data_IF_138336773064
#
_entry.id   IF_138336773064
#
_cell.length_a   1.000
_cell.length_b   1.000
_cell.length_c   1.000
_cell.angle_alpha   90.00
_cell.angle_beta   90.00
_cell.angle_gamma   90.00
#
_symmetry.space_group_name_H-M   'P 1'
#
loop_
_entity.id
_entity.type
_entity.pdbx_description
1 polymer ?
#
# COMPACT_ATOMS: atom_id res chain seq x y z
N UNK A 1 1.57 -12.16 13.62
CA UNK A 1 1.19 -11.41 11.92
C UNK A 1 1.93 -10.55 11.00
N UNK A 2 2.43 -10.96 10.29
CA UNK A 2 3.19 -9.78 9.41
C UNK A 2 2.29 -9.30 8.66
N UNK A 3 2.29 -7.84 8.41
CA UNK A 3 1.81 -7.59 7.01
C UNK A 3 2.90 -7.00 6.02
N UNK A 4 2.92 -7.79 5.27
CA UNK A 4 3.89 -7.56 3.83
C UNK A 4 3.33 -6.90 2.68
N UNK A 5 4.10 -6.12 2.22
CA UNK A 5 3.90 -5.35 0.88
C UNK A 5 4.71 -6.29 -0.63
N UNK A 6 3.94 -6.85 -1.20
CA UNK A 6 4.03 -7.42 -2.39
C UNK A 6 4.51 -7.05 -3.23
N UNK A 7 5.75 -6.82 -4.29
CA UNK A 7 6.93 -6.64 -5.00
C UNK A 7 6.41 -6.64 -6.33
N UNK A 8 4.79 -6.13 -7.06
CA UNK A 8 4.71 -6.57 -8.17
C UNK A 8 4.66 -5.55 -8.87
N UNK A 9 4.69 -6.66 -10.59
CA UNK A 9 4.76 -5.41 -11.72
C UNK A 9 3.59 -4.81 -11.59
N UNK A 10 3.67 -3.69 -11.72
CA UNK A 10 2.01 -2.50 -12.03
C UNK A 10 2.45 -1.82 -13.68
N UNK A 11 1.30 -1.33 -14.13
CA UNK A 11 1.28 -0.77 -15.27
C UNK A 11 1.22 0.82 -14.81
N UNK A 12 1.66 1.77 -14.46
CA UNK A 12 0.85 3.09 -14.47
C UNK A 12 0.98 4.14 -15.58
N UNK A 13 -0.34 4.60 -16.30
CA UNK A 13 0.28 5.35 -17.31
C UNK A 13 0.62 6.72 -17.04
N UNK A 14 2.07 6.67 -16.95
CA UNK A 14 2.48 7.65 -16.54
C UNK A 14 3.65 8.46 -17.99
N UNK A 15 3.14 9.53 -18.33
CA UNK A 15 3.88 9.59 -19.63
C UNK A 15 5.89 9.90 -19.56
N UNK A 16 6.99 9.40 -18.99
CA UNK A 16 7.83 9.93 -19.06
C UNK A 16 8.39 9.36 -20.58
N UNK A 17 9.33 10.42 -21.19
CA UNK A 17 10.23 9.84 -22.11
C UNK A 17 10.73 8.47 -22.00
N UNK A 18 10.66 7.61 -23.14
CA UNK A 18 11.64 5.75 -23.48
C UNK A 18 12.93 6.10 -22.41
N UNK A 19 13.07 4.94 -21.74
CA UNK A 19 13.84 4.65 -21.06
C UNK A 19 13.72 3.95 -19.73
N UNK A 20 14.41 3.76 -19.06
CA UNK A 20 14.55 3.57 -17.30
C UNK A 20 14.60 3.98 -16.50
N UNK A 21 13.24 4.79 -15.81
CA UNK A 21 13.44 5.53 -14.75
C UNK A 21 13.48 4.82 -13.51
N UNK A 22 13.87 5.63 -12.59
CA UNK A 22 14.31 5.32 -11.00
C UNK A 22 13.19 6.29 -10.53
N UNK A 23 12.22 5.88 -9.43
CA UNK A 23 11.57 6.94 -8.62
C UNK A 23 12.88 6.96 -7.51
N UNK A 24 13.19 8.30 -7.52
CA UNK A 24 14.02 9.51 -7.25
C UNK A 24 13.70 9.42 -5.49
N UNK A 25 12.72 10.41 -5.50
CA UNK A 25 11.94 10.98 -4.85
C UNK A 25 10.59 10.96 -4.64
N UNK A 26 9.67 11.32 -3.37
CA UNK A 26 8.24 11.96 -3.47
C UNK A 26 8.54 13.40 -2.27
N UNK A 27 7.88 14.23 -3.23
CA UNK A 27 8.00 15.85 -3.17
C UNK A 27 6.61 16.21 -2.43
N UNK A 28 6.50 17.29 -2.72
CA UNK A 28 4.81 18.12 -1.51
C UNK A 28 4.08 17.22 -2.91
N UNK A 29 2.53 17.49 -2.26
CA UNK A 29 1.31 17.52 -3.10
C UNK A 29 1.11 19.01 -3.59
N UNK A 30 -0.31 18.70 -4.63
CA UNK A 30 -0.47 19.76 -5.20
C UNK A 30 -1.78 19.51 -6.23
N UNK A 31 -2.87 20.13 -6.58
CA UNK A 31 -4.21 19.65 -7.15
C UNK A 31 -3.41 19.40 -8.06
N UNK A 32 -4.55 18.31 -9.06
CA UNK A 32 -4.10 18.12 -10.83
C UNK A 32 -4.67 18.91 -11.00
N UNK A 33 -4.58 19.56 -12.42
CA UNK A 33 -5.13 20.64 -13.19
C UNK A 33 -6.33 19.84 -14.19
N UNK A 34 -6.47 18.56 -13.92
CA UNK A 34 -7.41 18.16 -15.10
C UNK A 34 -8.59 17.81 -14.14
N UNK A 35 -8.26 17.78 -12.63
CA UNK A 35 -9.65 17.51 -11.84
C UNK A 35 -9.39 18.30 -10.75
N UNK A 36 -10.24 19.03 -10.71
CA UNK A 36 -10.49 20.05 -9.41
C UNK A 36 -10.83 19.29 -7.82
N UNK A 37 -10.10 19.24 -7.08
CA UNK A 37 -10.39 18.25 -5.89
C UNK A 37 -9.42 17.18 -5.76
N UNK A 38 -8.70 16.67 -7.00
CA UNK A 38 -7.55 15.02 -6.89
C UNK A 38 -6.46 16.05 -6.80
N UNK A 39 -6.00 15.58 -5.53
CA UNK A 39 -4.40 15.41 -5.13
C UNK A 39 -3.67 14.64 -6.03
N UNK A 40 -2.79 15.19 -6.64
CA UNK A 40 -1.28 14.57 -6.67
C UNK A 40 -0.21 14.83 -5.48
N UNK A 41 1.04 13.93 -5.97
CA UNK A 41 2.22 14.16 -5.35
C UNK A 41 3.32 14.08 -6.64
N UNK A 42 3.90 15.69 -6.43
CA UNK A 42 5.28 15.69 -6.91
C UNK A 42 6.33 14.27 -7.01
N UNK A 43 6.78 13.46 -7.87
CA UNK A 43 7.38 12.55 -7.96
C UNK A 43 8.41 12.63 -8.98
N UNK A 44 9.78 12.25 -8.64
CA UNK A 44 10.83 12.70 -9.24
C UNK A 44 11.93 11.23 -9.59
N UNK A 45 11.87 11.57 -11.10
CA UNK A 45 12.32 9.96 -11.47
C UNK A 45 13.72 10.36 -11.90
N UNK A 46 14.97 9.35 -11.90
CA UNK A 46 16.25 9.71 -12.58
C UNK A 46 15.67 8.27 -13.24
N UNK A 47 16.92 9.19 -14.47
CA UNK A 47 16.87 8.31 -16.12
C UNK A 47 18.47 7.58 -15.61
N UNK A 48 18.19 6.27 -15.56
CA UNK A 48 19.33 5.03 -15.10
C UNK A 48 20.48 4.30 -16.35
N UNK A 49 19.66 3.94 -17.46
CA UNK A 49 19.87 3.16 -18.25
C UNK A 49 20.84 4.15 -19.50
N UNK A 50 21.63 4.97 -18.83
CA UNK A 50 22.03 6.07 -19.82
C UNK A 50 23.84 6.48 -19.02
N UNK A 51 25.01 6.29 -19.47
CA UNK A 51 26.17 7.00 -18.88
C UNK A 51 25.51 8.54 -17.75
N UNK A 52 26.28 8.50 -16.82
CA UNK A 52 26.57 9.30 -15.80
C UNK A 52 26.44 10.76 -16.24
N UNK A 53 26.83 11.50 -17.52
CA UNK A 53 26.67 12.57 -18.01
C UNK A 53 25.70 13.06 -18.99
N UNK A 54 24.75 12.19 -19.30
CA UNK A 54 23.45 11.54 -19.58
C UNK A 54 22.32 11.77 -18.79
N UNK A 55 22.27 11.30 -17.54
CA UNK A 55 21.46 11.02 -16.42
C UNK A 55 20.62 12.72 -16.68
N UNK A 56 19.73 12.24 -15.96
CA UNK A 56 18.86 13.76 -15.81
C UNK A 56 17.57 12.96 -14.91
N UNK A 57 16.50 13.72 -14.31
CA UNK A 57 15.73 14.36 -12.99
C UNK A 57 14.41 14.18 -14.08
N UNK A 58 13.54 13.84 -14.18
CA UNK A 58 12.23 14.40 -14.81
C UNK A 58 10.84 14.68 -13.27
N UNK A 59 10.61 14.89 -13.46
CA UNK A 59 9.30 15.43 -12.39
C UNK A 59 7.83 15.28 -12.50
N UNK A 60 7.28 14.57 -12.01
CA UNK A 60 6.07 14.08 -12.80
C UNK A 60 4.64 14.63 -11.33
N UNK A 61 3.87 14.88 -11.98
CA UNK A 61 2.91 15.09 -10.71
C UNK A 61 2.36 13.77 -10.66
N UNK A 62 1.85 12.51 -9.52
CA UNK A 62 1.12 11.20 -9.72
C UNK A 62 -0.01 11.18 -9.16
N UNK A 63 -1.15 11.17 -9.11
CA UNK A 63 -2.43 11.36 -8.21
C UNK A 63 -2.30 10.17 -7.45
N UNK A 64 -2.36 10.70 -6.29
CA UNK A 64 -2.38 10.04 -4.97
C UNK A 64 -3.19 8.70 -5.06
N UNK A 65 -4.13 7.82 -5.53
CA UNK A 65 -5.13 7.08 -6.13
C UNK A 65 -3.80 5.65 -6.88
N UNK A 66 -2.71 5.92 -7.20
CA UNK A 66 -1.94 5.50 -7.80
C UNK A 66 -0.79 5.51 -6.84
N UNK A 67 -0.76 5.98 -6.22
CA UNK A 67 0.58 5.95 -5.34
C UNK A 67 1.27 5.00 -4.71
N UNK A 68 0.31 3.48 -4.49
CA UNK A 68 0.49 2.55 -3.89
C UNK A 68 1.35 1.54 -4.76
N UNK A 69 1.14 1.55 -5.56
CA UNK A 69 2.21 1.59 -6.91
C UNK A 69 3.30 1.51 -7.10
N UNK A 70 3.32 2.96 -6.56
CA UNK A 70 5.09 3.62 -6.38
C UNK A 70 5.99 3.21 -4.75
N UNK A 71 7.28 3.19 -4.99
CA UNK A 71 7.96 3.47 -3.90
C UNK A 71 9.43 4.07 -4.26
N UNK A 72 10.36 4.61 -3.29
CA UNK A 72 11.36 4.86 -3.58
C UNK A 72 12.45 3.77 -3.95
N UNK A 73 13.04 3.80 -5.12
CA UNK A 73 14.05 3.04 -5.27
C UNK A 73 13.16 2.33 -6.67
N UNK A 74 11.79 2.21 -7.08
CA UNK A 74 10.92 1.18 -8.15
C UNK A 74 12.01 1.98 -9.07
N UNK A 75 12.17 0.95 -10.36
CA UNK A 75 12.34 1.52 -11.60
C UNK A 75 10.89 1.31 -12.33
N UNK A 76 10.56 1.72 -13.37
CA UNK A 76 9.62 1.87 -14.32
C UNK A 76 9.87 2.24 -15.88
N UNK A 77 9.80 1.71 -16.71
CA UNK A 77 10.04 1.99 -18.11
C UNK A 77 9.35 2.84 -18.67
N UNK A 78 9.80 3.90 -19.63
CA UNK A 78 8.93 4.70 -19.79
C UNK A 78 7.93 4.50 -20.85
N UNK A 79 8.06 3.58 -21.55
CA UNK A 79 7.06 2.84 -22.90
C UNK A 79 6.01 2.25 -22.58
N UNK A 80 6.25 1.04 -21.42
CA UNK A 80 4.69 0.42 -21.27
C UNK A 80 5.08 1.26 -20.03
N UNK A 81 5.54 1.83 -18.96
CA UNK A 81 4.45 1.98 -17.67
C UNK A 81 4.53 1.24 -16.80
N UNK A 82 5.78 -0.36 -17.45
CA UNK A 82 6.03 -0.60 -16.41
C UNK A 82 6.65 -0.92 -14.69
N UNK A 83 6.08 -1.14 -13.92
CA UNK A 83 7.07 -0.69 -12.60
C UNK A 83 7.71 -1.79 -11.79
N UNK A 84 8.83 -2.03 -11.76
CA UNK A 84 9.77 -3.00 -11.19
C UNK A 84 10.13 -2.50 -9.64
N UNK A 85 9.83 -3.35 -8.92
CA UNK A 85 9.81 -2.87 -7.40
C UNK A 85 11.86 -2.89 -7.13
N UNK A 86 11.72 -2.27 -6.24
CA UNK A 86 13.16 -2.05 -5.62
C UNK A 86 13.79 -2.97 -5.26
N UNK A 87 15.20 -3.56 -5.18
CA UNK A 87 15.76 -5.16 -4.66
C UNK A 87 17.04 -4.91 -4.08
N UNK A 88 17.32 -5.31 -3.24
CA UNK A 88 18.34 -4.83 -2.48
C UNK A 88 19.56 -5.36 -3.65
N UNK A 89 20.69 -4.40 -2.79
CA UNK A 89 21.78 -4.20 -3.55
C UNK A 89 22.97 -3.75 -2.73
N UNK A 90 24.34 -3.38 -2.88
CA UNK A 90 25.66 -3.03 -2.04
C UNK A 90 25.03 -1.27 -2.11
N UNK A 91 24.13 -0.52 -2.22
CA UNK A 91 23.74 0.60 -1.96
C UNK A 91 22.63 0.65 -1.24
N UNK A 92 21.50 -0.44 -1.16
CA UNK A 92 20.26 -0.39 -0.97
C UNK A 92 20.08 -1.99 0.18
N UNK A 93 20.15 -1.86 1.31
CA UNK A 93 20.74 -3.06 2.33
C UNK A 93 19.01 -3.75 2.71
N UNK A 94 18.50 -4.38 2.53
CA UNK A 94 17.43 -5.45 3.54
C UNK A 94 17.71 -5.53 4.37
N UNK A 95 16.84 -4.89 5.23
CA UNK A 95 17.16 -5.48 6.94
C UNK A 95 15.82 -5.43 7.71
N UNK A 96 15.85 -5.65 9.07
CA UNK A 96 14.68 -5.51 9.82
C UNK A 96 15.44 -5.15 11.26
N UNK A 97 14.73 -4.05 11.50
CA UNK A 97 15.16 -2.87 12.75
C UNK A 97 13.94 -2.89 13.77
N UNK A 98 14.54 -2.32 14.98
CA UNK A 98 13.42 -2.44 15.80
C UNK A 98 13.09 -0.51 15.83
N UNK A 99 12.26 -0.17 15.42
CA UNK A 99 12.09 1.33 15.49
C UNK A 99 10.84 1.82 16.44
N UNK A 100 11.39 2.60 17.73
CA UNK A 100 10.77 3.56 18.48
C UNK A 100 9.84 4.78 17.13
N UNK A 101 8.64 4.27 17.63
CA UNK A 101 7.78 5.54 16.98
C UNK A 101 7.03 6.16 17.43
N UNK A 102 7.20 6.18 18.52
CA UNK A 102 6.37 7.21 20.06
C UNK A 102 7.21 8.90 19.64
N UNK A 103 6.33 9.58 20.26
CA UNK A 103 6.26 11.04 19.76
C UNK A 103 7.49 11.50 20.42
N UNK A 104 7.93 11.22 21.84
CA UNK A 104 9.31 11.56 22.51
C UNK A 104 10.30 10.35 21.57
N UNK A 105 10.73 9.69 20.80
CA UNK A 105 11.60 9.80 19.88
C UNK A 105 11.49 9.53 18.43
N UNK A 106 10.38 10.25 18.30
CA UNK A 106 10.60 10.92 16.45
C UNK A 106 10.40 12.69 16.69
N UNK A 107 10.95 13.03 15.36
CA UNK A 107 10.78 14.42 14.70
C UNK A 107 10.42 14.81 13.72
N UNK A 108 10.16 15.91 13.23
CA UNK A 108 9.76 16.61 12.00
C UNK A 108 10.44 17.17 11.34
N UNK A 109 11.47 16.75 10.08
CA UNK A 109 12.97 17.34 9.29
C UNK A 109 11.92 17.66 8.05
N UNK A 110 12.93 18.49 7.56
CA UNK A 110 12.71 18.82 6.26
C UNK A 110 13.53 18.49 5.44
N UNK A 111 13.26 17.70 4.07
CA UNK A 111 14.52 17.28 3.31
C UNK A 111 15.52 17.83 2.93
N UNK A 112 14.97 19.36 2.89
CA UNK A 112 16.40 20.40 2.27
C UNK A 112 17.30 20.56 3.95
N UNK A 113 17.00 20.12 5.02
CA UNK A 113 18.17 19.91 6.18
C UNK A 113 19.10 18.72 5.52
N UNK A 114 18.79 18.15 4.66
CA UNK A 114 19.71 16.79 4.68
C UNK A 114 20.91 16.94 3.27
N UNK A 115 21.71 16.94 3.65
CA UNK A 115 22.99 17.40 2.46
C UNK A 115 22.51 15.95 1.04
N UNK A 116 21.57 15.67 0.97
CA UNK A 116 21.29 14.58 -0.16
C UNK A 116 21.71 14.34 -1.48
N UNK A 117 23.62 13.98 -1.81
CA UNK A 117 23.70 14.02 -2.79
C UNK A 117 23.92 15.55 -3.89
N UNK A 118 25.22 15.53 -4.90
CA UNK A 118 25.53 16.48 -5.57
C UNK A 118 24.41 16.27 -6.47
N UNK A 119 23.93 15.32 -7.44
CA UNK A 119 22.68 15.45 -8.34
C UNK A 119 21.55 15.20 -8.38
N UNK A 120 21.38 16.39 -7.31
CA UNK A 120 20.00 16.75 -6.78
C UNK A 120 19.98 18.12 -6.45
N UNK A 121 21.47 18.94 -6.18
CA UNK A 121 21.16 19.96 -5.22
C UNK A 121 20.72 21.08 -5.96
N UNK A 122 20.50 21.10 -7.55
CA UNK A 122 19.72 21.96 -8.03
C UNK A 122 17.87 21.81 -7.96
N UNK A 123 17.85 20.66 -7.63
CA UNK A 123 16.21 20.26 -6.68
C UNK A 123 16.04 20.61 -5.86
N UNK A 124 17.31 20.81 -5.04
CA UNK A 124 17.01 21.21 -3.65
C UNK A 124 16.21 22.89 -3.04
N UNK A 125 16.25 23.76 -4.42
CA UNK A 125 16.15 25.01 -4.32
C UNK A 125 14.79 25.15 -4.97
N UNK A 126 14.07 23.66 -5.48
CA UNK A 126 12.71 23.40 -5.93
C UNK A 126 11.85 23.20 -4.60
N UNK A 127 11.12 24.33 -4.29
CA UNK A 127 9.90 24.19 -3.32
C UNK A 127 9.19 22.58 -3.27
N UNK A 128 9.03 22.21 -4.15
CA UNK A 128 8.22 20.95 -4.66
C UNK A 128 8.60 19.71 -4.24
N UNK A 129 10.39 19.43 -4.20
CA UNK A 129 11.05 18.70 -3.97
C UNK A 129 11.67 18.43 -2.58
N UNK A 130 10.93 19.50 -2.00
CA UNK A 130 11.46 19.53 -0.51
C UNK A 130 10.24 19.28 0.45
N UNK A 131 10.16 17.92 0.61
CA UNK A 131 9.47 17.20 1.18
C UNK A 131 9.99 16.90 2.97
N UNK A 132 8.40 16.15 3.62
CA UNK A 132 9.13 15.71 5.22
C UNK A 132 9.12 14.49 5.37
N UNK A 133 10.54 14.36 6.77
CA UNK A 133 10.68 13.48 6.85
C UNK A 133 10.61 13.23 8.48
N UNK A 134 10.08 11.77 8.60
CA UNK A 134 10.46 11.63 10.43
C UNK A 134 11.76 11.36 10.88
N UNK A 135 12.42 12.08 11.38
CA UNK A 135 13.17 11.49 11.99
C UNK A 135 13.42 10.59 13.56
N UNK A 136 13.39 9.20 13.44
CA UNK A 136 13.65 8.19 14.54
C UNK A 136 15.16 8.17 15.22
N UNK A 137 15.23 8.64 16.71
CA UNK A 137 16.77 8.67 17.07
C UNK A 137 16.64 7.32 16.98
N UNK A 138 18.62 7.76 17.02
CA UNK A 138 19.27 6.64 17.17
C UNK A 138 19.25 5.70 18.61
N UNK A 139 19.47 4.24 18.44
CA UNK A 139 19.70 3.45 19.14
C UNK A 139 20.63 2.82 19.54
N UNK A 140 20.83 1.97 20.81
CA UNK A 140 22.17 1.01 21.00
C UNK A 140 22.92 0.50 19.96
N UNK A 141 22.25 0.03 18.97
CA UNK A 141 21.98 -1.02 18.09
C UNK A 141 22.28 -0.70 16.65
N UNK A 142 21.92 0.94 16.41
CA UNK A 142 21.53 1.41 15.43
C UNK A 142 21.51 3.01 15.33
N UNK A 143 22.23 3.66 14.21
CA UNK A 143 22.12 4.84 13.86
C UNK A 143 20.68 5.52 13.75
N UNK A 144 20.76 7.27 13.52
CA UNK A 144 19.33 7.45 13.45
C UNK A 144 18.94 7.30 12.09
N UNK A 145 17.36 6.87 12.15
CA UNK A 145 16.43 6.23 10.66
C UNK A 145 16.01 7.90 10.46
N UNK A 146 15.88 7.92 9.56
CA UNK A 146 14.93 8.90 8.13
C UNK A 146 13.99 8.24 7.44
N UNK A 147 12.83 8.41 7.98
CA UNK A 147 11.67 8.07 7.48
C UNK A 147 10.75 8.98 6.24
N UNK A 148 10.92 9.20 4.98
CA UNK A 148 9.83 9.75 3.97
C UNK A 148 8.30 9.80 4.77
N UNK A 149 7.91 10.87 4.54
CA UNK A 149 6.30 11.16 5.08
C UNK A 149 5.26 9.95 4.16
N UNK A 150 5.99 10.39 2.57
CA UNK A 150 5.06 9.12 1.41
C UNK A 150 5.59 7.90 1.84
N UNK A 151 6.49 7.65 2.23
CA UNK A 151 6.60 6.36 2.25
C UNK A 151 6.08 5.59 4.06
N UNK A 152 5.75 6.51 4.49
CA UNK A 152 4.65 6.12 5.98
C UNK A 152 3.28 6.33 5.71
N UNK A 153 3.05 7.04 4.45
CA UNK A 153 1.73 7.07 3.63
C UNK A 153 1.51 6.03 3.08
N UNK A 154 2.40 5.43 2.07
CA UNK A 154 1.85 4.36 1.05
C UNK A 154 1.71 3.06 1.90
N UNK A 155 2.82 2.71 3.04
CA UNK A 155 2.59 1.72 3.67
C UNK A 155 1.51 1.66 4.98
N UNK A 156 1.54 2.66 5.61
CA UNK A 156 -0.15 2.89 6.33
C UNK A 156 -1.50 3.11 5.82
N UNK A 157 -1.48 3.99 4.77
CA UNK A 157 -2.75 4.84 4.74
C UNK A 157 -2.83 4.54 3.07
N UNK A 158 -1.65 3.88 2.46
CA UNK A 158 -1.90 3.76 0.80
C UNK A 158 -2.06 2.69 1.12
N UNK A 159 -2.65 1.77 1.38
CA UNK A 159 -2.82 0.28 1.47
C UNK A 159 -3.99 0.10 -0.24
N UNK A 160 -4.78 0.65 -0.14
CA UNK A 160 -6.23 1.01 -1.02
C UNK A 160 -6.88 2.05 -1.23
N UNK A 161 -7.44 2.64 -2.76
CA UNK A 161 -7.99 3.30 -2.86
C UNK A 161 -9.04 4.13 -2.05
N UNK A 162 -9.62 2.95 -1.32
CA UNK A 162 -10.75 3.29 -0.21
C UNK A 162 -9.87 4.27 0.76
N UNK A 163 -8.77 3.60 1.93
CA UNK A 163 -8.45 4.22 2.74
C UNK A 163 -7.45 5.08 2.10
N UNK A 164 -7.01 5.42 0.68
CA UNK A 164 -6.90 6.91 0.54
C UNK A 164 -7.50 7.99 0.75
N UNK A 165 -8.70 7.29 -0.07
CA UNK A 165 -9.87 8.68 -0.03
C UNK A 165 -10.03 8.81 1.35
N UNK A 166 -10.18 8.00 2.19
CA UNK A 166 -10.56 7.97 3.75
C UNK A 166 -9.88 9.24 4.45
N UNK A 167 -8.46 9.33 4.40
CA UNK A 167 -7.79 9.93 5.08
C UNK A 167 -7.47 11.30 4.25
N UNK A 168 -7.60 11.19 3.06
CA UNK A 168 -7.58 12.61 2.36
C UNK A 168 -9.02 13.16 2.00
N UNK A 169 -9.73 12.74 2.93
CA UNK A 169 -11.26 13.41 2.81
C UNK A 169 -11.88 13.34 4.47
N UNK A 170 -13.09 14.00 4.13
CA UNK A 170 -14.02 14.31 5.71
C UNK A 170 -13.98 12.64 6.35
N UNK A 171 -14.09 11.89 5.45
CA UNK A 171 -14.64 10.55 5.66
C UNK A 171 -13.87 9.99 7.11
N UNK A 172 -12.85 9.97 7.79
CA UNK A 172 -12.21 9.64 8.78
C UNK A 172 -12.80 10.91 10.21
N UNK A 173 -13.33 11.66 9.79
CA UNK A 173 -14.04 12.61 10.98
C UNK A 173 -15.36 11.51 11.29
N UNK A 174 -16.02 10.42 10.80
CA UNK A 174 -17.24 9.47 11.14
C UNK A 174 -16.80 8.09 10.34
N UNK A 175 -15.76 7.62 11.65
CA UNK A 175 -15.29 6.46 10.89
C UNK A 175 -16.22 5.11 10.96
N UNK A 176 -17.40 5.45 11.97
CA UNK A 176 -18.17 4.68 11.75
C UNK A 176 -19.30 4.48 10.61
N UNK A 177 -19.51 5.51 9.83
CA UNK A 177 -20.50 6.20 8.58
C UNK A 177 -18.99 5.13 7.29
N UNK A 178 -18.27 4.84 7.39
CA UNK A 178 -17.22 4.88 6.11
C UNK A 178 -16.29 3.31 6.13
N UNK A 179 -15.58 3.23 6.96
CA UNK A 179 -15.17 1.90 7.40
C UNK A 179 -15.47 0.81 8.12
N UNK A 180 -16.34 1.13 9.41
CA UNK A 180 -16.79 -0.21 9.97
C UNK A 180 -18.23 0.42 10.88
N UNK A 181 -18.95 -0.74 11.27
CA UNK A 181 -20.32 -0.62 11.85
C UNK A 181 -20.23 -0.82 13.35
N UNK A 182 -20.07 -0.06 14.26
CA UNK A 182 -19.53 0.05 15.51
C UNK A 182 -21.28 -0.99 16.35
N UNK A 183 -22.16 -0.75 15.87
CA UNK A 183 -23.26 -1.75 16.71
C UNK A 183 -22.89 -3.01 16.58
N UNK A 184 -22.61 -3.38 15.55
CA UNK A 184 -22.27 -5.23 15.16
C UNK A 184 -20.34 -5.60 15.23
N UNK A 185 -19.72 -4.19 15.92
CA UNK A 185 -18.11 -4.74 15.80
C UNK A 185 -18.03 -4.67 17.65
N UNK A 186 -16.86 -5.48 17.96
CA UNK A 186 -16.59 -5.91 19.22
C UNK A 186 -14.84 -5.63 19.09
N UNK A 187 -13.84 -4.43 19.15
CA UNK A 187 -13.40 -4.11 19.08
C UNK A 187 -12.31 -4.82 20.54
N UNK A 188 -12.59 -5.34 21.36
CA UNK A 188 -12.16 -5.35 22.77
C UNK A 188 -12.79 -6.69 23.44
N UNK A 189 -13.28 -7.65 22.09
CA UNK A 189 -13.95 -9.10 22.53
C UNK A 189 -12.64 -9.60 22.24
N UNK A 190 -12.08 -10.96 22.97
CA UNK A 190 -11.07 -11.87 21.70
C UNK A 190 -12.15 -13.58 22.13
N UNK A 191 -12.41 -14.19 20.96
CA UNK A 191 -12.11 -13.25 19.16
C UNK A 191 -12.36 -11.88 19.23
N UNK A 192 -11.81 -10.57 18.60
CA UNK A 192 -12.25 -9.72 18.05
C UNK A 192 -13.02 -10.17 17.20
N UNK A 193 -14.17 -8.66 16.30
CA UNK A 193 -15.18 -8.76 16.02
C UNK A 193 -15.38 -7.75 15.23
N UNK A 194 -15.11 -7.72 14.19
CA UNK A 194 -15.80 -6.13 13.23
C UNK A 194 -16.48 -6.83 12.20
N UNK A 195 -17.18 -6.09 11.82
CA UNK A 195 -18.43 -5.46 10.94
C UNK A 195 -17.38 -4.30 9.74
N UNK A 196 -17.13 -4.90 8.43
CA UNK A 196 -16.50 -3.77 7.66
C UNK A 196 -17.41 -3.56 6.49
N UNK A 197 -17.66 -1.93 5.93
CA UNK A 197 -18.32 -1.45 4.66
C UNK A 197 -18.11 -2.16 3.83
N UNK A 198 -19.00 -2.45 3.10
CA UNK A 198 -19.14 -2.92 1.52
C UNK A 198 -17.80 -2.96 0.74
N UNK A 199 -17.03 -1.14 0.78
CA UNK A 199 -16.27 -1.43 -0.20
C UNK A 199 -14.75 -2.06 0.86
N UNK A 200 -14.73 -2.33 1.62
CA UNK A 200 -13.77 -3.22 2.31
C UNK A 200 -13.30 -4.95 1.72
N UNK A 201 -12.25 -5.10 1.61
CA UNK A 201 -11.99 -6.24 1.44
C UNK A 201 -11.63 -7.34 2.71
N UNK A 202 -11.61 -8.40 2.65
CA UNK A 202 -11.80 -9.32 4.11
C UNK A 202 -10.24 -9.55 4.64
N UNK A 203 -9.16 -8.96 3.34
CA UNK A 203 -7.78 -8.86 3.56
C UNK A 203 -7.55 -7.43 4.59
N UNK A 204 -8.29 -6.40 3.82
CA UNK A 204 -7.72 -4.84 4.57
C UNK A 204 -8.63 -4.52 5.83
N UNK A 205 -9.94 -5.48 6.13
CA UNK A 205 -10.35 -5.53 7.01
C UNK A 205 -9.23 -6.00 8.62
N UNK A 206 -8.58 -6.65 8.23
CA UNK A 206 -7.47 -7.08 9.17
C UNK A 206 -6.79 -6.22 9.44
N UNK A 207 -6.45 -5.47 8.79
CA UNK A 207 -5.53 -4.18 8.91
C UNK A 207 -6.37 -2.99 9.53
N UNK A 208 -7.38 -2.68 8.82
CA UNK A 208 -8.25 -1.95 9.56
C UNK A 208 -8.82 -2.20 11.13
N UNK A 209 -9.15 -3.77 11.15
CA UNK A 209 -9.28 -3.69 12.70
C UNK A 209 -7.74 -3.72 13.42
N UNK A 210 -6.52 -3.49 13.21
CA UNK A 210 -5.40 -3.16 13.63
C UNK A 210 -5.48 -1.96 14.01
N UNK A 211 -5.59 -1.17 13.12
CA UNK A 211 -5.89 0.72 13.21
C UNK A 211 -7.22 1.12 14.00
N UNK A 212 -7.92 0.25 14.51
CA UNK A 212 -8.97 0.35 15.42
C UNK A 212 -8.54 0.11 16.35
N UNK A 213 -7.46 -0.86 16.70
CA UNK A 213 -7.63 -1.41 18.03
C UNK A 213 -5.96 -0.79 18.63
N UNK A 214 -5.72 0.71 17.75
CA UNK A 214 -4.11 1.34 17.98
C UNK A 214 -4.53 2.37 18.29
N UNK A 215 -4.95 3.00 19.63
CA UNK A 215 -5.02 3.81 20.33
C UNK A 215 -4.60 5.26 19.64
N UNK A 216 -5.50 6.64 19.43
CA UNK A 216 -5.46 7.74 18.52
C UNK A 216 -4.84 7.38 16.88
N UNK A 217 -4.79 6.23 16.39
CA UNK A 217 -4.34 6.04 14.85
C UNK A 217 -5.18 6.71 13.98
N UNK A 218 -6.86 6.38 14.34
CA UNK A 218 -7.69 7.46 13.63
C UNK A 218 -7.28 8.99 13.92
N UNK A 219 -6.87 9.52 14.76
CA UNK A 219 -7.01 10.69 14.86
C UNK A 219 -5.90 11.34 14.12
N UNK A 220 -4.81 10.17 14.13
CA UNK A 220 -3.82 10.72 13.29
C UNK A 220 -3.43 10.84 12.16
N UNK A 221 -4.12 9.95 11.42
CA UNK A 221 -4.83 9.61 10.35
C UNK A 221 -5.78 11.01 9.64
N UNK A 222 -6.78 11.41 10.61
CA UNK A 222 -7.53 12.27 10.35
C UNK A 222 -6.46 13.86 10.11
N UNK A 223 -5.42 13.82 11.21
CA UNK A 223 -4.24 14.87 10.69
C UNK A 223 -3.67 15.23 9.34
N UNK A 224 -4.19 13.93 8.25
CA UNK A 224 -2.72 14.29 7.31
C UNK A 224 -4.56 15.31 6.33
N UNK A 225 -5.73 14.83 6.46
CA UNK A 225 -6.55 15.53 5.65
C UNK A 225 -6.66 17.14 6.30
N UNK A 226 -6.71 17.32 7.65
CA UNK A 226 -6.48 18.35 8.07
C UNK A 226 -5.63 19.42 7.65
N UNK A 227 -4.38 18.53 7.76
CA UNK A 227 -3.18 19.43 7.26
C UNK A 227 -3.36 19.94 6.06
N UNK A 228 -3.55 18.90 4.88
CA UNK A 228 -4.06 19.43 3.49
C UNK A 228 -5.13 20.69 3.24
N UNK A 229 -6.06 20.33 4.56
CA UNK A 229 -7.33 21.77 4.62
C UNK A 229 -6.55 22.95 5.06
N UNK A 230 -6.28 22.38 6.11
CA UNK A 230 -5.12 23.72 6.76
C UNK A 230 -3.91 24.66 5.73
N UNK A 231 -3.33 23.90 5.28
CA UNK A 231 -2.39 24.30 3.73
C UNK A 231 -3.14 25.09 2.84
N UNK A 232 -4.14 24.43 2.63
CA UNK A 232 -5.16 25.30 1.20
C UNK A 232 -5.63 26.31 1.83
N UNK A 233 -6.29 26.41 2.99
CA UNK A 233 -6.67 27.58 3.57
C UNK A 233 -5.70 29.23 3.44
N UNK A 234 -4.16 28.62 4.00
CA UNK A 234 -3.51 29.60 4.28
C UNK A 234 -2.69 29.98 2.70
N UNK A 235 -2.44 28.71 2.23
CA UNK A 235 -1.40 29.25 0.73
C UNK A 235 -2.33 28.30 -0.30
N UNK A 236 -3.46 28.52 -1.02
CA UNK A 236 -4.13 27.95 -1.90
C UNK A 236 -3.34 27.38 -2.72
N UNK A 237 -2.55 28.40 -3.69
CA UNK A 237 -1.74 27.69 -4.86
C UNK A 237 -0.30 27.31 -4.25
N UNK A 238 0.05 27.01 -3.30
CA UNK A 238 1.34 26.46 -2.33
C UNK A 238 1.50 25.31 -2.57
N UNK A 239 2.26 24.66 -2.89
CA UNK A 239 2.85 23.03 -2.92
C UNK A 239 2.43 22.23 -1.26
N UNK A 240 1.47 21.51 -0.89
CA UNK A 240 1.08 21.01 0.28
C UNK A 240 1.93 20.48 0.71
N UNK A 241 2.25 20.61 2.12
CA UNK A 241 2.91 19.45 2.57
C UNK A 241 2.27 18.38 2.91
N UNK A 242 3.45 17.35 2.73
CA UNK A 242 2.57 16.01 2.69
C UNK A 242 3.63 15.69 4.37
N UNK A 243 2.67 16.15 5.32
CA UNK A 243 2.89 15.84 6.93
C UNK A 243 1.82 14.35 7.08
N UNK A 244 3.07 13.20 7.26
CA UNK A 244 2.33 12.00 7.59
C UNK A 244 3.05 11.25 8.91
N UNK A 245 2.60 10.95 10.32
CA UNK A 245 3.02 10.37 10.97
C UNK A 245 2.65 9.29 11.02
N UNK A 246 3.57 7.87 11.34
CA UNK A 246 3.03 6.63 11.96
C UNK A 246 2.20 6.23 13.08
N UNK A 247 1.02 5.52 12.48
CA UNK A 247 -0.35 5.37 13.44
C UNK A 247 -0.14 4.80 14.93
N UNK A 248 1.36 4.07 14.81
CA UNK A 248 1.48 3.29 16.07
C UNK A 248 2.23 3.92 16.82
N UNK A 249 2.13 4.54 18.03
CA UNK A 249 3.18 5.33 19.04
C UNK A 249 3.80 4.41 20.14
N UNK A 250 4.73 3.11 19.59
CA UNK A 250 5.31 2.19 20.20
C UNK A 250 6.45 1.94 19.34
N UNK A 251 7.54 1.05 20.06
CA UNK A 251 8.91 0.11 19.18
C UNK A 251 7.88 -0.90 18.14
N UNK A 252 8.45 -0.83 17.09
CA UNK A 252 7.80 -1.74 16.10
C UNK A 252 8.76 -2.21 15.43
N UNK A 253 9.24 -3.49 15.14
CA UNK A 253 9.64 -4.16 14.13
C UNK A 253 9.50 -3.99 12.78
N UNK A 254 10.23 -3.40 12.10
CA UNK A 254 10.30 -2.75 10.73
C UNK A 254 11.38 -3.68 10.10
N UNK A 255 10.74 -4.71 8.57
CA UNK A 255 11.90 -5.16 7.66
C UNK A 255 11.08 -3.95 6.66
N UNK A 256 12.67 -3.18 6.23
CA UNK A 256 12.85 -2.57 4.95
C UNK A 256 13.70 -2.52 4.17
N UNK A 257 13.55 -1.72 3.22
CA UNK A 257 15.30 -1.52 2.32
C UNK A 257 15.48 0.10 2.94
N UNK A 258 16.62 0.09 3.47
CA UNK A 258 17.54 1.01 3.91
C UNK A 258 18.65 1.62 2.74
N UNK A 259 18.90 2.52 2.87
CA UNK A 259 20.30 2.98 1.99
C UNK A 259 20.99 4.37 3.36
N UNK A 260 22.44 4.36 2.90
CA UNK A 260 22.98 4.85 3.59
C UNK A 260 23.39 6.27 3.42
N UNK A 261 22.92 7.14 4.50
CA UNK A 261 23.42 8.75 3.85
C UNK A 261 23.79 9.61 5.22
N UNK A 262 25.18 10.03 4.57
CA UNK A 262 25.56 10.58 5.68
C UNK A 262 25.89 9.69 7.02
N UNK A 263 25.66 10.31 8.12
CA UNK A 263 25.28 9.20 9.14
C UNK A 263 24.48 8.63 9.55
N UNK A 264 23.19 8.69 8.58
CA UNK A 264 21.90 8.43 9.23
C UNK A 264 21.31 6.82 7.77
N UNK A 265 20.40 6.17 8.46
CA UNK A 265 19.73 5.78 7.88
C UNK A 265 18.43 6.18 6.59
N UNK A 266 18.12 6.15 5.72
CA UNK A 266 16.86 6.46 4.90
C UNK A 266 16.50 5.18 4.57
N UNK A 267 15.04 4.98 5.38
CA UNK A 267 13.96 4.06 5.18
C UNK A 267 13.34 4.42 3.65
N UNK A 268 13.55 3.41 2.50
CA UNK A 268 13.55 4.02 1.54
C UNK A 268 12.08 3.42 0.85
N UNK A 269 11.76 1.90 1.30
CA UNK A 269 10.96 1.15 1.50
C UNK A 269 10.09 0.32 2.32
N UNK A 270 9.16 -0.09 3.22
CA UNK A 270 8.68 -0.86 4.07
C UNK A 270 8.49 -1.94 3.79
N UNK A 271 8.97 -2.56 3.54
CA UNK A 271 8.60 -4.38 2.91
C UNK A 271 7.88 -4.92 4.16
N UNK A 272 7.70 -4.94 5.18
CA UNK A 272 6.95 -5.16 6.39
C UNK A 272 7.05 -4.68 7.92
N UNK A 273 5.67 -4.65 8.79
CA UNK A 273 5.91 -4.53 10.13
C UNK A 273 4.76 -5.71 11.03
N UNK A 274 6.12 -6.08 12.07
CA UNK A 274 5.19 -6.73 12.89
C UNK A 274 4.38 -5.87 13.87
N UNK A 275 3.26 -5.98 13.90
CA UNK A 275 2.36 -5.04 14.98
C UNK A 275 1.86 -5.54 16.26
N UNK A 276 2.59 -6.59 16.42
CA UNK A 276 2.15 -7.77 17.74
C UNK A 276 0.90 -7.43 17.96
N UNK A 277 0.24 -7.89 17.82
CA UNK A 277 -1.28 -7.93 17.31
C UNK A 277 -1.70 -8.97 19.32
N UNK A 278 -2.61 -8.49 20.11
CA UNK A 278 -3.16 -9.22 21.50
C UNK A 278 -4.45 -9.89 21.21
N UNK A 279 -4.98 -10.31 19.90
CA UNK A 279 -5.94 -10.96 20.15
C UNK A 279 -5.76 -12.20 19.63
N UNK A 280 -6.61 -13.49 19.90
CA UNK A 280 -6.56 -14.72 19.59
C UNK A 280 -6.64 -14.98 17.83
N UNK A 281 -8.05 -14.61 17.62
CA UNK A 281 -8.66 -14.58 16.34
C UNK A 281 -9.51 -12.95 16.28
N UNK A 282 -9.42 -12.54 14.77
CA UNK A 282 -10.41 -12.04 14.32
C UNK A 282 -11.58 -12.79 13.02
N UNK A 283 -13.17 -12.16 13.82
CA UNK A 283 -14.01 -12.23 12.86
C UNK A 283 -14.65 -11.23 12.18
N UNK A 284 -14.75 -11.34 10.85
CA UNK A 284 -14.97 -10.48 9.80
C UNK A 284 -16.33 -10.60 9.15
N UNK A 285 -16.99 -9.56 9.22
CA UNK A 285 -18.86 -9.75 8.94
C UNK A 285 -18.36 -8.19 7.79
N UNK A 286 -19.54 -8.85 6.84
CA UNK A 286 -19.90 -7.79 6.15
C UNK A 286 -21.23 -7.01 6.25
N UNK A 287 -21.54 -5.94 6.41
CA UNK A 287 -23.03 -5.53 5.66
C UNK A 287 -23.43 -5.79 5.63
N UNK A 288 -24.61 -6.28 6.29
CA UNK A 288 -25.67 -7.31 6.84
C UNK A 288 -25.39 -8.37 7.77
N UNK A 289 -24.44 -8.46 8.64
CA UNK A 289 -24.21 -9.49 9.73
C UNK A 289 -23.93 -10.83 9.20
N UNK A 290 -23.80 -11.05 7.66
CA UNK A 290 -22.96 -12.32 7.12
C UNK A 290 -21.76 -12.17 7.62
N UNK A 291 -21.11 -13.55 8.44
CA UNK A 291 -20.18 -14.02 9.16
C UNK A 291 -19.40 -14.60 7.51
N UNK A 292 -17.82 -13.56 7.44
CA UNK A 292 -17.25 -14.29 5.96
C UNK A 292 -16.31 -15.17 6.66
N UNK A 293 -15.10 -14.64 7.10
CA UNK A 293 -13.97 -14.91 7.18
C UNK A 293 -13.62 -15.10 8.85
N UNK A 294 -13.25 -16.20 9.94
CA UNK A 294 -11.89 -15.48 10.69
C UNK A 294 -10.83 -16.08 10.32
N UNK A 295 -9.90 -15.50 11.21
CA UNK A 295 -8.34 -15.19 11.07
C UNK A 295 -8.01 -15.55 12.32
N UNK A 296 -7.54 -16.35 12.53
CA UNK A 296 -6.44 -16.92 13.65
C UNK A 296 -5.24 -16.56 13.55
N UNK A 297 -4.40 -16.37 14.61
CA UNK A 297 -3.02 -16.47 14.83
C UNK A 297 -2.20 -18.07 14.53
N UNK A 298 -2.77 -19.07 14.01
CA UNK A 298 -2.46 -19.96 13.56
C UNK A 298 -2.28 -20.29 12.09
N UNK A 299 -2.82 -19.15 11.29
CA UNK A 299 -2.91 -19.09 9.54
C UNK A 299 -1.56 -18.96 9.04
N UNK A 300 -0.32 -19.21 9.92
CA UNK A 300 0.77 -18.39 9.46
C UNK A 300 1.84 -19.23 9.82
N UNK A 301 1.29 -20.30 10.06
CA UNK A 301 1.98 -21.80 10.47
C UNK A 301 2.36 -22.19 8.94
N UNK A 302 3.66 -22.15 8.14
CA UNK A 302 3.72 -23.28 7.10
C UNK A 302 4.21 -25.21 7.57
N UNK A 303 2.70 -25.32 7.67
CA UNK A 303 3.03 -26.85 8.22
C UNK A 303 1.71 -27.41 6.82
N UNK A 304 2.33 -27.94 5.30
CA UNK A 304 1.50 -28.48 4.60
C UNK A 304 0.25 -29.50 4.93
N UNK A 305 -0.98 -29.40 4.68
CA UNK A 305 -1.89 -30.54 4.58
C UNK A 305 -1.61 -31.42 4.35
N UNK A 306 -1.73 -33.17 4.84
CA UNK A 306 -1.34 -34.14 4.38
C UNK A 306 -2.03 -34.33 3.11
N UNK A 307 -1.21 -35.20 2.46
CA UNK A 307 -1.36 -35.56 1.21
C UNK A 307 -2.55 -36.26 0.82
N UNK A 308 -3.11 -36.06 -0.69
CA UNK A 308 -4.23 -36.91 -0.81
C UNK A 308 -3.37 -37.73 -2.13
N UNK A 309 -4.07 -39.10 -1.93
CA UNK A 309 -3.35 -40.10 -2.93
C UNK A 309 -3.81 -39.73 -4.40
N UNK A 310 -2.80 -39.52 -5.92
CA UNK A 310 -2.73 -39.31 -6.98
C UNK A 310 -3.79 -39.94 -8.02
N UNK A 311 -4.65 -39.18 -8.59
CA UNK A 311 -5.49 -39.32 -10.00
C UNK A 311 -4.53 -39.42 -10.94
N UNK A 312 -5.26 -40.41 -12.09
CA UNK A 312 -4.53 -41.28 -13.42
C UNK A 312 -4.77 -40.31 -14.60
N UNK A 313 -3.91 -39.87 -15.13
CA UNK A 313 -4.19 -39.85 -16.78
C UNK A 313 -4.30 -38.09 -17.75
N UNK A 314 -3.71 -37.32 -17.97
CA UNK A 314 -3.66 -37.16 -19.29
C UNK A 314 -4.49 -36.23 -20.31
N UNK A 315 -3.63 -35.46 -20.67
CA UNK A 315 -3.98 -34.67 -22.28
C UNK A 315 -5.02 -33.56 -22.09
N UNK A 316 -4.17 -32.42 -22.77
CA UNK A 316 -3.26 -31.63 -23.82
C UNK A 316 -4.22 -30.78 -24.88
N UNK A 317 -2.48 -29.66 -25.03
CA UNK A 317 -3.12 -28.97 -26.12
C UNK A 317 -2.85 -27.77 -26.04
N UNK A 318 -2.63 -26.67 -26.75
CA UNK A 318 -2.11 -25.41 -27.25
C UNK A 318 -2.82 -25.64 -28.64
N UNK A 319 -2.05 -23.81 -29.09
CA UNK A 319 -2.32 -22.57 -28.98
C UNK A 319 -3.23 -21.69 -30.05
N UNK A 320 -3.25 -20.53 -30.54
CA UNK A 320 -3.61 -19.50 -31.47
C UNK A 320 -4.39 -18.70 -30.93
N UNK A 321 -4.04 -17.03 -31.11
CA UNK A 321 -3.06 -16.51 -32.16
C UNK A 321 -3.32 -14.99 -32.09
N UNK A 322 -2.52 -14.30 -32.78
CA UNK A 322 -2.62 -12.91 -33.06
C UNK A 322 -3.58 -11.89 -33.17
N UNK A 323 -4.01 -10.83 -32.20
CA UNK A 323 -4.14 -9.24 -33.32
C UNK A 323 -3.34 -7.95 -32.78
N UNK A 324 -3.10 -7.17 -33.65
CA UNK A 324 -2.14 -6.01 -34.03
C UNK A 324 -2.61 -5.00 -33.31
N UNK A 325 -1.13 -3.90 -33.10
CA UNK A 325 -1.37 -2.71 -32.63
C UNK A 325 -2.05 -1.10 -33.45
N UNK A 326 -2.25 -0.37 -32.84
CA UNK A 326 -2.82 0.34 -33.26
C UNK A 326 -2.54 2.35 -32.44
N UNK A 327 -1.21 3.11 -32.94
CA UNK A 327 -1.48 4.45 -32.21
C UNK A 327 -2.72 5.06 -32.44
N UNK A 328 -2.44 5.99 -31.60
CA UNK A 328 -3.00 7.60 -31.23
C UNK A 328 -3.80 7.73 -29.88
N UNK A 329 -4.49 9.42 -29.25
CA UNK A 329 -3.29 10.23 -28.81
C UNK A 329 -3.65 10.16 -27.23
N UNK A 330 -2.62 11.27 -26.58
CA UNK A 330 -2.89 11.31 -25.08
C UNK A 330 -4.32 11.71 -24.76
N UNK A 331 -5.18 10.51 -24.01
CA UNK A 331 -6.39 10.75 -23.31
C UNK A 331 -6.39 10.09 -21.82
N UNK A 332 -7.02 10.64 -21.06
CA UNK A 332 -7.29 9.69 -19.52
C UNK A 332 -8.48 8.67 -20.05
N UNK A 333 -7.98 7.51 -19.42
CA UNK A 333 -8.85 6.36 -19.94
C UNK A 333 -10.19 6.73 -18.39
N UNK A 334 -11.56 6.86 -18.72
CA UNK A 334 -12.26 6.40 -18.21
C UNK A 334 -12.48 4.60 -17.64
N UNK A 335 -11.32 4.55 -17.02
CA UNK A 335 -11.39 2.56 -16.69
C UNK A 335 -11.29 2.69 -15.01
N UNK A 336 -11.76 3.38 -14.47
CA UNK A 336 -11.10 3.46 -12.59
C UNK A 336 -12.32 3.15 -12.04
N UNK A 337 -13.30 2.13 -12.66
CA UNK A 337 -14.30 1.14 -12.25
C UNK A 337 -13.15 -0.51 -12.13
N UNK A 338 -12.73 -0.49 -11.42
CA UNK A 338 -12.69 -1.74 -10.65
C UNK A 338 -11.28 -2.01 -11.18
N UNK A 339 -9.86 -1.58 -10.32
CA UNK A 339 -8.87 -1.69 -9.64
C UNK A 339 -8.43 -2.75 -8.32
N UNK A 340 -8.07 -4.32 -9.20
CA UNK A 340 -8.21 -5.23 -8.03
C UNK A 340 -7.37 -5.06 -7.48
N UNK A 341 -6.44 -3.73 -6.57
CA UNK A 341 -5.64 -3.49 -5.00
C UNK A 341 -5.53 -4.94 -4.86
N UNK A 342 -7.30 -5.57 -4.46
CA UNK A 342 -7.28 -6.78 -4.02
C UNK A 342 -6.57 -8.19 -4.70
N UNK A 343 -6.35 -8.12 -5.68
CA UNK A 343 -5.19 -9.37 -6.59
C UNK A 343 -3.45 -8.97 -5.59
N UNK A 344 -3.60 -8.22 -5.37
CA UNK A 344 -2.04 -7.97 -5.16
C UNK A 344 -1.94 -9.10 -3.46
N UNK A 345 -3.37 -9.20 -2.73
CA UNK A 345 -3.56 -9.90 -1.19
C UNK A 345 -3.58 -11.50 -2.05
N UNK A 346 -4.16 -11.49 -3.01
CA UNK A 346 -4.32 -12.96 -3.75
C UNK A 346 -3.58 -13.80 -4.05
N UNK A 347 -2.11 -13.05 -4.61
CA UNK A 347 -0.84 -14.33 -5.43
C UNK A 347 -0.29 -14.54 -3.80
N UNK A 348 -0.56 -14.13 -3.01
CA UNK A 348 0.68 -14.90 -2.03
C UNK A 348 -0.32 -16.21 -0.99
N UNK A 349 -1.80 -16.37 -2.03
CA UNK A 349 -2.71 -17.48 -1.86
C UNK A 349 -2.96 -18.47 -3.04
N UNK A 350 -1.38 -19.26 -3.21
CA UNK A 350 -1.96 -20.37 -4.21
C UNK A 350 -0.79 -20.45 -5.66
N UNK A 351 0.11 -21.54 -4.87
CA UNK A 351 0.70 -22.39 -6.02
C UNK A 351 1.83 -22.09 -7.31
N UNK A 352 2.75 -22.73 -7.43
CA UNK A 352 3.72 -23.08 -8.59
C UNK A 352 2.51 -24.27 -9.22
N UNK A 353 2.12 -24.11 -10.58
CA UNK A 353 1.42 -24.65 -11.97
C UNK A 353 1.57 -26.64 -11.53
N UNK A 354 0.18 -27.05 -12.17
CA UNK A 354 0.05 -27.77 -13.47
C UNK A 354 -1.10 -28.17 -13.47
N UNK A 355 -1.55 -27.65 -14.98
CA UNK A 355 -3.15 -28.17 -15.58
C UNK A 355 -4.25 -28.50 -15.41
N UNK A 356 -5.23 -27.54 -15.79
CA UNK A 356 -6.09 -28.36 -16.72
C UNK A 356 -7.78 -28.82 -16.23
N UNK A 357 -8.66 -28.35 -17.03
CA UNK A 357 -10.00 -27.62 -16.65
C UNK A 357 -10.83 -28.57 -16.42
N UNK A 358 -12.04 -27.93 -15.96
CA UNK A 358 -13.64 -27.75 -16.31
C UNK A 358 -14.29 -29.07 -16.51
N UNK A 359 -15.96 -29.44 -15.65
CA UNK A 359 -16.99 -28.62 -15.28
C UNK A 359 -17.95 -29.55 -14.82
N UNK A 360 -19.36 -29.26 -13.81
CA UNK A 360 -20.36 -29.82 -13.54
C UNK A 360 -20.73 -31.21 -14.23
N UNK A 361 -21.22 -32.03 -14.26
CA UNK A 361 -22.62 -32.20 -13.72
C UNK A 361 -22.98 -33.32 -12.96
N UNK A 362 -24.25 -33.19 -11.83
CA UNK A 362 -25.63 -34.08 -11.58
C UNK A 362 -25.35 -35.45 -11.25
N UNK A 363 -26.01 -35.93 -10.41
CA UNK A 363 -27.25 -37.06 -10.08
C UNK A 363 -26.46 -38.48 -9.43
N UNK A 364 -26.78 -38.66 -8.31
CA UNK A 364 -27.61 -39.50 -7.86
C UNK A 364 -26.87 -39.95 -6.36
N UNK A 365 -27.80 -40.02 -5.52
CA UNK A 365 -29.50 -40.45 -5.06
C UNK A 365 -29.50 -40.32 -3.64
N UNK A 366 -30.27 -39.95 -2.94
CA UNK A 366 -31.88 -40.22 -3.05
C UNK A 366 -32.05 -40.74 -1.43
N UNK A 367 -33.26 -40.09 -1.20
CA UNK A 367 -33.97 -41.16 0.41
C UNK A 367 -33.38 -40.42 1.88
N UNK A 368 -34.87 -39.75 2.52
CA UNK A 368 -35.63 -39.75 1.94
C UNK A 368 -36.78 -39.09 3.18
N UNK A 369 -37.53 -38.13 2.81
CA UNK A 369 -39.44 -38.22 3.20
C UNK A 369 -38.98 -37.97 5.40
N UNK A 370 -39.70 -36.99 5.71
CA UNK A 370 -41.46 -36.60 5.42
C UNK A 370 -42.21 -35.36 5.90
N UNK A 371 -42.89 -34.49 4.93
CA UNK A 371 -43.77 -33.99 5.50
C UNK A 371 -43.95 -33.03 6.97
N UNK A 372 -45.01 -31.87 7.46
CA UNK A 372 -46.05 -31.59 6.44
C UNK A 372 -46.80 -29.66 7.12
N UNK A 373 -47.14 -29.30 6.60
CA UNK A 373 -48.53 -28.31 7.19
C UNK A 373 -47.99 -26.79 7.74
N UNK A 374 -48.37 -26.01 7.36
CA UNK A 374 -49.45 -25.27 7.14
C UNK A 374 -49.83 -24.72 8.42
N UNK A 375 -50.34 -22.94 8.43
CA UNK A 375 -50.93 -22.60 9.27
C UNK A 375 -51.22 -22.03 10.92
N UNK A 376 -50.55 -21.00 10.45
CA UNK A 376 -50.59 -19.36 11.82
C UNK A 376 -50.94 -18.06 10.93
#
# INVERSE_FOLDING_TARGET
MHYRTLARTHRLPLHLPSGRWLVLWFGKLAEMAEAASVLGIHTYFLLTDVPRAEQRVERRLVSLAHMHLLHLGAHMDGDSGLIRPATASDKLVRQTVTLDLSPGNTSRIDRAALNLSRFTATLAQTPEYNSQLIRVKATAGMPEVLIPSATLFLFFWGISTTLINAVTSDHLHNPEMHLYNPANSDLHADPVRIEVRRQWTDDEALYLAALLKEPDAIDIGQQIFKAITASRMHQPRAPIPFDVWPPFARPLQVSGLFRQVGDYLLLTHILSVDLAQDWSALEIYREGGRRIRTVTQYDDTDEPPPEPPPPNGGSGIAPTGDVEVKETPGGWSPGAAEIPAVAALKACWRRPNFDHPRRLNLDQGAEAVAMTAICG
#
